data_IF_599952795390
#
_entry.id   IF_599952795390
#
_cell.length_a   1.000
_cell.length_b   1.000
_cell.length_c   1.000
_cell.angle_alpha   90.00
_cell.angle_beta   90.00
_cell.angle_gamma   90.00
#
_symmetry.space_group_name_H-M   'P 1'
#
loop_
_entity.id
_entity.type
_entity.pdbx_description
1 polymer ?
#
# COMPACT_ATOMS: atom_id res chain seq x y z
N UNK A 1 -37.61 29.69 -32.09
CA UNK A 1 -39.04 30.33 -31.14
C UNK A 1 -39.73 31.30 -31.81
N UNK A 2 -40.54 31.13 -32.10
CA UNK A 2 -41.64 32.81 -32.32
C UNK A 2 -42.24 32.94 -31.06
N UNK A 3 -42.23 34.48 -31.06
CA UNK A 3 -43.07 35.32 -29.97
C UNK A 3 -44.05 36.59 -30.60
N UNK A 4 -44.95 36.19 -30.01
CA UNK A 4 -45.96 37.50 -30.35
C UNK A 4 -46.32 38.61 -29.18
N UNK A 5 -46.47 39.24 -29.56
CA UNK A 5 -47.15 40.50 -28.62
C UNK A 5 -48.75 40.89 -29.00
N UNK A 6 -49.22 40.14 -28.13
CA UNK A 6 -51.06 40.34 -28.30
C UNK A 6 -51.61 41.21 -27.51
N UNK A 7 -50.50 42.18 -26.52
CA UNK A 7 -50.89 43.07 -26.70
C UNK A 7 -51.37 44.67 -26.91
N UNK A 8 -51.45 45.60 -26.57
CA UNK A 8 -51.98 47.08 -26.76
C UNK A 8 -51.03 48.32 -26.74
N UNK A 9 -49.42 47.57 -25.89
CA UNK A 9 -48.73 48.04 -26.39
C UNK A 9 -47.22 47.87 -26.84
N UNK A 10 -45.92 48.50 -26.61
CA UNK A 10 -44.90 48.01 -27.13
C UNK A 10 -44.52 47.26 -25.93
N UNK A 11 -44.30 46.23 -25.94
CA UNK A 11 -43.87 45.27 -25.07
C UNK A 11 -41.87 44.69 -24.93
N UNK A 12 -41.60 44.21 -24.28
CA UNK A 12 -40.04 43.84 -23.78
C UNK A 12 -39.99 42.64 -23.53
N UNK A 13 -38.93 41.75 -24.20
CA UNK A 13 -39.86 40.31 -23.62
C UNK A 13 -38.23 39.79 -23.56
N UNK A 14 -38.03 39.08 -22.05
CA UNK A 14 -36.95 38.73 -21.51
C UNK A 14 -36.65 36.77 -21.69
N UNK A 15 -35.67 36.07 -21.64
CA UNK A 15 -35.67 34.97 -22.16
C UNK A 15 -34.68 34.15 -20.91
N UNK A 16 -35.49 33.55 -20.16
CA UNK A 16 -35.01 32.59 -18.88
C UNK A 16 -34.63 31.06 -19.53
N UNK A 17 -33.72 30.58 -19.71
CA UNK A 17 -33.63 28.72 -19.75
C UNK A 17 -33.73 28.24 -18.72
N UNK A 18 -34.66 27.35 -18.26
CA UNK A 18 -35.37 26.45 -17.64
C UNK A 18 -35.11 24.99 -17.84
N UNK A 19 -34.81 23.73 -16.84
CA UNK A 19 -34.64 22.60 -16.52
C UNK A 19 -33.30 21.81 -17.02
N UNK A 20 -32.98 20.98 -17.16
CA UNK A 20 -31.83 20.37 -17.65
C UNK A 20 -31.32 21.06 -18.46
N UNK A 21 -31.71 21.57 -19.67
CA UNK A 21 -30.91 21.93 -20.46
C UNK A 21 -29.97 23.51 -20.16
N UNK A 22 -30.60 24.04 -19.06
CA UNK A 22 -30.31 25.47 -18.85
C UNK A 22 -28.46 25.71 -19.11
N UNK A 23 -27.90 25.18 -18.11
CA UNK A 23 -26.37 24.97 -18.46
C UNK A 23 -25.82 25.40 -19.74
N UNK A 24 -26.17 24.85 -20.50
CA UNK A 24 -25.75 24.69 -21.79
C UNK A 24 -26.34 25.25 -23.11
N UNK A 25 -27.55 26.35 -23.06
CA UNK A 25 -28.35 26.63 -24.06
C UNK A 25 -28.28 28.77 -23.55
N UNK A 26 -28.30 29.18 -24.87
CA UNK A 26 -28.38 30.62 -25.19
C UNK A 26 -30.20 30.73 -25.86
N UNK A 27 -30.54 31.91 -25.62
CA UNK A 27 -31.43 32.45 -26.51
C UNK A 27 -30.60 33.67 -26.75
N UNK A 28 -30.92 34.00 -28.65
CA UNK A 28 -30.90 34.96 -29.55
C UNK A 28 -31.65 35.82 -30.17
N UNK A 29 -32.21 37.04 -29.96
CA UNK A 29 -31.09 38.17 -28.81
C UNK A 29 -31.60 37.98 -27.77
N UNK A 30 -31.41 38.51 -26.34
CA UNK A 30 -31.46 37.50 -25.17
C UNK A 30 -32.76 38.63 -24.41
N UNK A 31 -32.73 39.99 -25.40
CA UNK A 31 -34.11 40.61 -24.91
C UNK A 31 -34.60 40.72 -26.39
N UNK A 32 -36.12 41.17 -26.64
CA UNK A 32 -36.56 41.55 -27.90
C UNK A 32 -37.62 42.21 -27.44
N UNK A 33 -37.42 43.28 -28.25
CA UNK A 33 -38.97 44.10 -28.06
C UNK A 33 -39.84 43.97 -29.42
N UNK A 34 -40.75 44.12 -29.34
CA UNK A 34 -42.39 44.09 -30.26
C UNK A 34 -43.42 44.78 -30.20
N UNK A 35 -43.47 45.34 -31.28
CA UNK A 35 -44.94 46.05 -31.14
C UNK A 35 -45.76 45.80 -30.97
N UNK A 36 -47.05 46.15 -30.69
CA UNK A 36 -48.66 45.49 -31.02
C UNK A 36 -48.65 44.64 -32.10
N UNK A 37 -49.00 43.23 -31.90
CA UNK A 37 -49.76 42.93 -33.10
C UNK A 37 -48.76 42.42 -33.86
N UNK A 38 -47.02 42.64 -33.78
CA UNK A 38 -46.34 41.58 -34.44
C UNK A 38 -45.24 40.90 -33.87
N UNK A 39 -44.83 40.17 -34.67
CA UNK A 39 -43.70 38.78 -34.25
C UNK A 39 -42.95 38.65 -34.54
N UNK A 40 -41.50 37.94 -33.95
CA UNK A 40 -40.69 37.91 -34.29
C UNK A 40 -39.71 36.78 -34.06
N UNK A 41 -38.99 36.10 -34.28
CA UNK A 41 -37.94 34.87 -34.76
C UNK A 41 -36.89 35.10 -33.30
N UNK A 42 -36.62 34.15 -32.05
CA UNK A 42 -35.88 33.97 -31.59
C UNK A 42 -34.84 32.38 -31.58
N UNK A 43 -33.49 32.88 -31.73
CA UNK A 43 -32.78 31.46 -31.85
C UNK A 43 -32.63 31.06 -30.62
N UNK A 44 -32.68 29.90 -30.46
CA UNK A 44 -32.79 28.65 -28.94
C UNK A 44 -31.33 28.09 -29.90
N UNK A 45 -30.09 28.18 -28.98
CA UNK A 45 -28.88 27.37 -29.27
C UNK A 45 -28.30 26.68 -28.48
N UNK A 46 -28.13 25.82 -28.57
CA UNK A 46 -27.55 24.31 -27.73
C UNK A 46 -26.27 24.49 -27.83
N UNK A 47 -25.54 23.99 -27.04
CA UNK A 47 -24.20 23.65 -26.68
C UNK A 47 -23.73 22.90 -25.69
N UNK A 48 -24.39 21.57 -25.49
CA UNK A 48 -24.08 20.76 -24.51
C UNK A 48 -22.63 19.97 -24.45
N UNK A 49 -21.81 20.53 -23.43
CA UNK A 49 -20.47 20.13 -22.97
C UNK A 49 -20.12 18.26 -23.57
N UNK A 50 -19.06 18.03 -24.64
CA UNK A 50 -18.99 16.53 -24.59
C UNK A 50 -18.56 16.20 -23.36
N UNK A 51 -19.02 15.67 -22.43
CA UNK A 51 -18.84 15.15 -20.73
C UNK A 51 -19.59 14.19 -20.62
N UNK A 52 -19.35 13.29 -19.31
CA UNK A 52 -20.60 12.49 -18.68
C UNK A 52 -21.34 13.19 -18.07
N UNK A 53 -21.30 14.45 -17.58
CA UNK A 53 -22.22 15.22 -17.12
C UNK A 53 -23.88 15.41 -17.79
N UNK A 54 -23.61 15.61 -19.28
CA UNK A 54 -24.52 15.97 -19.66
C UNK A 54 -25.51 13.96 -20.74
N UNK A 55 -26.16 13.57 -19.65
CA UNK A 55 -26.65 12.44 -19.77
C UNK A 55 -27.35 11.71 -21.30
N UNK A 56 -27.00 11.05 -21.85
CA UNK A 56 -28.01 10.37 -23.04
C UNK A 56 -29.05 10.07 -22.83
N UNK A 57 -30.36 10.97 -23.55
CA UNK A 57 -31.70 10.67 -23.42
C UNK A 57 -32.45 11.55 -23.96
N UNK A 58 -33.93 11.61 -23.31
CA UNK A 58 -34.44 12.74 -23.29
C UNK A 58 -34.51 13.64 -22.35
N UNK A 59 -34.41 15.31 -22.77
CA UNK A 59 -33.94 16.23 -21.75
C UNK A 59 -34.28 16.82 -22.01
N UNK A 60 -36.10 17.66 -20.70
CA UNK A 60 -36.73 18.77 -20.84
C UNK A 60 -35.90 19.82 -21.26
N UNK A 61 -36.03 20.86 -22.33
CA UNK A 61 -35.79 22.20 -22.46
C UNK A 61 -37.43 23.36 -22.16
N UNK A 62 -36.96 23.84 -20.96
CA UNK A 62 -38.23 24.71 -21.02
C UNK A 62 -38.21 26.39 -21.29
N UNK A 63 -38.31 27.28 -22.03
CA UNK A 63 -37.96 28.65 -21.92
C UNK A 63 -38.93 29.34 -21.37
N UNK A 64 -38.83 30.44 -20.33
CA UNK A 64 -39.60 30.95 -19.85
C UNK A 64 -39.05 32.47 -20.17
N UNK A 65 -40.69 32.85 -20.73
CA UNK A 65 -40.80 34.34 -21.54
C UNK A 65 -41.50 34.99 -20.54
N UNK A 66 -40.97 36.38 -20.13
CA UNK A 66 -40.71 37.60 -19.37
C UNK A 66 -41.27 38.92 -19.85
N UNK A 67 -42.34 38.82 -19.99
CA UNK A 67 -42.51 40.66 -20.39
C UNK A 67 -42.33 41.10 -19.19
N UNK A 68 -41.65 42.30 -19.66
CA UNK A 68 -41.06 43.62 -19.16
C UNK A 68 -42.21 44.57 -18.24
N UNK A 69 -43.10 45.14 -19.26
CA UNK A 69 -44.13 45.81 -18.76
C UNK A 69 -45.29 44.71 -17.67
N UNK A 70 -45.40 43.83 -18.08
CA UNK A 70 -46.67 42.76 -17.17
C UNK A 70 -45.78 41.65 -16.59
N UNK A 71 -44.93 41.39 -15.73
CA UNK A 71 -44.14 40.51 -14.90
C UNK A 71 -45.01 39.14 -14.80
N UNK A 72 -46.49 39.54 -14.48
CA UNK A 72 -47.38 38.55 -14.61
C UNK A 72 -48.02 37.78 -15.56
N UNK A 73 -47.76 38.16 -16.71
CA UNK A 73 -48.07 37.28 -17.93
C UNK A 73 -47.04 36.34 -18.32
N UNK A 74 -46.32 36.06 -17.41
CA UNK A 74 -45.34 35.25 -17.83
C UNK A 74 -45.92 33.76 -18.54
N UNK A 75 -45.11 33.43 -19.81
CA UNK A 75 -45.20 31.89 -20.56
C UNK A 75 -44.13 31.31 -20.58
N UNK A 76 -44.46 30.15 -20.32
CA UNK A 76 -43.12 28.80 -20.47
C UNK A 76 -43.31 28.16 -21.53
N UNK A 77 -42.54 27.75 -23.02
CA UNK A 77 -42.52 27.17 -23.52
C UNK A 77 -41.79 25.95 -23.80
N UNK A 78 -42.19 24.84 -23.33
CA UNK A 78 -41.36 23.15 -23.14
C UNK A 78 -41.44 22.84 -24.71
N UNK A 79 -40.32 22.01 -24.30
CA UNK A 79 -40.34 20.63 -25.45
C UNK A 79 -38.72 19.57 -24.89
N UNK A 80 -38.72 18.95 -25.80
CA UNK A 80 -37.82 17.48 -25.57
C UNK A 80 -36.42 18.41 -26.39
N UNK A 81 -35.29 17.71 -26.12
CA UNK A 81 -33.99 17.83 -26.39
C UNK A 81 -33.63 16.46 -26.55
N UNK A 82 -33.52 15.24 -27.53
CA UNK A 82 -32.26 14.60 -27.37
C UNK A 82 -30.98 14.21 -26.94
N UNK A 83 -30.51 14.25 -26.19
CA UNK A 83 -29.20 13.81 -26.36
C UNK A 83 -28.48 12.60 -26.75
N UNK A 84 -27.91 12.77 -27.88
CA UNK A 84 -27.32 10.97 -28.15
C UNK A 84 -26.57 10.13 -27.70
N UNK A 85 -26.51 9.13 -27.63
CA UNK A 85 -25.18 8.21 -26.61
C UNK A 85 -23.79 8.85 -27.60
N UNK A 86 -22.99 9.09 -26.58
CA UNK A 86 -21.57 9.07 -26.82
C UNK A 86 -20.28 8.05 -26.50
N UNK A 87 -19.95 7.35 -26.55
CA UNK A 87 -18.93 6.28 -25.95
C UNK A 87 -17.93 6.85 -26.27
N UNK A 88 -16.74 7.17 -25.08
CA UNK A 88 -15.17 7.48 -24.21
C UNK A 88 -15.11 6.58 -23.48
N UNK A 89 -14.30 5.52 -23.19
CA UNK A 89 -13.71 4.67 -22.35
C UNK A 89 -12.34 4.73 -22.40
N UNK A 90 -11.62 5.06 -21.14
CA UNK A 90 -10.06 4.74 -20.71
C UNK A 90 -10.14 3.34 -20.05
N UNK A 91 -9.42 2.53 -20.86
CA UNK A 91 -8.87 1.44 -20.28
C UNK A 91 -7.04 1.57 -19.71
N UNK A 92 -6.92 0.67 -17.97
CA UNK A 92 -5.80 0.60 -18.02
C UNK A 92 -5.20 -0.56 -17.15
N UNK A 93 -4.14 -1.18 -17.69
CA UNK A 93 -3.92 -2.25 -16.50
C UNK A 93 -2.73 -1.84 -15.65
N UNK A 94 -2.84 -2.48 -14.20
CA UNK A 94 -2.29 -1.36 -13.09
C UNK A 94 -2.01 -3.21 -11.64
N UNK A 95 -0.61 -3.27 -11.88
CA UNK A 95 1.03 -2.73 -12.33
C UNK A 95 0.61 -2.37 -13.95
N UNK A 96 1.92 -2.20 -14.40
CA UNK A 96 2.29 -2.34 -15.46
C UNK A 96 3.35 -3.79 -15.55
N UNK A 97 3.52 -4.17 -14.44
CA UNK A 97 5.10 -4.90 -14.47
C UNK A 97 4.93 -5.23 -12.72
N UNK A 98 4.83 -7.18 -12.96
CA UNK A 98 4.47 -7.48 -11.48
C UNK A 98 5.88 -9.00 -11.11
N UNK A 99 6.45 -8.67 -10.31
CA UNK A 99 7.60 -10.09 -9.92
C UNK A 99 6.81 -11.28 -8.89
N UNK A 100 6.95 -12.62 -9.53
CA UNK A 100 6.12 -13.61 -8.87
C UNK A 100 6.50 -14.87 -9.33
N UNK A 101 6.69 -15.59 -8.16
CA UNK A 101 7.09 -17.23 -8.54
C UNK A 101 5.93 -17.62 -9.30
N UNK A 102 4.67 -17.76 -9.48
CA UNK A 102 3.98 -18.22 -10.13
C UNK A 102 2.63 -17.73 -10.85
N UNK A 103 2.18 -17.38 -9.72
CA UNK A 103 1.00 -15.69 -10.45
C UNK A 103 0.92 -14.67 -9.76
N UNK A 104 0.02 -14.05 -10.65
CA UNK A 104 0.03 -12.45 -10.06
C UNK A 104 -1.40 -12.24 -10.31
N UNK A 105 -1.40 -10.68 -9.66
CA UNK A 105 -2.85 -10.30 -9.67
C UNK A 105 -2.66 -8.67 -10.19
N UNK A 106 -3.49 -8.78 -11.04
CA UNK A 106 -3.70 -7.42 -11.94
C UNK A 106 -4.98 -6.57 -12.06
N UNK A 107 -5.01 -5.74 -11.97
CA UNK A 107 -6.44 -4.48 -11.90
C UNK A 107 -6.25 -4.14 -13.45
N UNK A 108 -7.75 -4.61 -13.98
CA UNK A 108 -7.59 -3.20 -14.90
C UNK A 108 -9.00 -2.46 -14.62
N UNK A 109 -8.56 -1.18 -14.35
CA UNK A 109 -9.12 -0.29 -14.31
C UNK A 109 -9.85 0.43 -15.59
N UNK A 110 -11.44 0.68 -15.83
CA UNK A 110 -11.99 1.37 -17.00
C UNK A 110 -12.58 2.37 -16.38
N UNK A 111 -12.71 3.53 -17.03
CA UNK A 111 -13.23 4.64 -16.61
C UNK A 111 -14.08 4.86 -18.15
N UNK A 112 -15.46 5.54 -17.57
CA UNK A 112 -16.51 5.94 -18.55
C UNK A 112 -16.71 7.16 -18.81
N UNK A 113 -15.77 7.57 -19.33
CA UNK A 113 -15.99 9.27 -19.64
C UNK A 113 -16.93 9.53 -21.25
N UNK A 114 -17.72 8.75 -21.41
CA UNK A 114 -18.59 8.99 -22.21
C UNK A 114 -20.52 9.26 -21.30
N UNK A 115 -21.24 9.36 -22.40
CA UNK A 115 -22.61 10.28 -21.51
C UNK A 115 -23.79 8.49 -21.73
N UNK A 116 -23.48 7.48 -21.90
CA UNK A 116 -23.98 6.79 -21.81
C UNK A 116 -23.48 5.15 -21.39
N UNK A 117 -24.18 4.47 -20.35
CA UNK A 117 -23.81 3.49 -19.38
C UNK A 117 -22.96 2.54 -20.29
N UNK A 118 -21.93 1.83 -19.59
CA UNK A 118 -21.08 1.13 -21.07
C UNK A 118 -21.01 0.07 -20.56
N UNK A 119 -21.30 -1.50 -20.93
CA UNK A 119 -20.66 -2.81 -20.41
C UNK A 119 -19.62 -3.16 -20.62
N UNK A 120 -18.76 -3.30 -19.84
CA UNK A 120 -17.12 -3.80 -19.76
C UNK A 120 -17.33 -5.15 -19.72
N UNK A 121 -16.59 -6.07 -20.49
CA UNK A 121 -16.15 -7.60 -20.87
C UNK A 121 -15.37 -7.57 -20.83
N UNK A 122 -14.16 -8.48 -19.77
CA UNK A 122 -12.76 -8.64 -20.50
C UNK A 122 -12.77 -10.00 -21.74
N UNK A 123 -12.06 -9.63 -22.64
CA UNK A 123 -11.77 -10.57 -24.01
C UNK A 123 -10.29 -11.31 -23.50
N UNK A 124 -10.18 -12.23 -23.15
CA UNK A 124 -9.09 -13.31 -23.00
C UNK A 124 -8.65 -13.58 -23.76
N UNK A 125 -7.30 -13.50 -24.23
CA UNK A 125 -6.51 -14.45 -25.75
C UNK A 125 -6.49 -16.07 -25.65
N UNK A 126 -6.96 -16.21 -26.68
CA UNK A 126 -7.76 -17.92 -26.83
C UNK A 126 -6.41 -18.57 -26.87
N UNK A 127 -5.60 -18.09 -26.82
CA UNK A 127 -4.35 -19.37 -26.72
C UNK A 127 -2.88 -19.19 -26.51
N UNK A 128 -2.50 -18.56 -24.87
CA UNK A 128 -1.45 -18.76 -24.36
C UNK A 128 -0.59 -19.80 -23.84
N UNK A 129 -0.03 -21.20 -24.45
CA UNK A 129 -0.10 -21.89 -23.62
C UNK A 129 0.76 -21.90 -22.33
N UNK A 130 1.72 -20.76 -22.56
CA UNK A 130 2.38 -20.13 -21.12
C UNK A 130 1.94 -19.39 -20.11
N UNK A 131 0.59 -18.89 -20.16
CA UNK A 131 -0.37 -17.76 -19.29
C UNK A 131 -1.57 -18.33 -19.40
N UNK A 132 -1.84 -18.68 -18.08
CA UNK A 132 -3.41 -19.07 -17.63
C UNK A 132 -3.88 -17.81 -17.10
N UNK A 133 -4.96 -17.09 -17.85
CA UNK A 133 -5.58 -15.75 -17.60
C UNK A 133 -6.91 -16.36 -16.74
N UNK A 134 -7.35 -15.54 -15.30
CA UNK A 134 -8.30 -15.77 -14.87
C UNK A 134 -9.01 -14.57 -14.29
N UNK A 135 -10.28 -13.80 -14.94
CA UNK A 135 -11.16 -12.99 -14.32
C UNK A 135 -11.94 -13.73 -13.21
N UNK A 136 -12.08 -12.59 -12.30
CA UNK A 136 -13.60 -12.69 -11.19
C UNK A 136 -14.43 -12.00 -11.28
N UNK A 137 -14.72 -10.50 -11.67
CA UNK A 137 -15.52 -9.92 -11.51
C UNK A 137 -15.44 -9.48 -12.97
N UNK A 138 -16.50 -9.82 -13.85
CA UNK A 138 -17.14 -9.73 -15.08
C UNK A 138 -18.39 -10.71 -15.79
N UNK A 139 -19.31 -10.00 -16.28
CA UNK A 139 -19.52 -8.70 -16.78
C UNK A 139 -19.80 -7.72 -16.23
N UNK A 140 -19.62 -6.28 -16.41
CA UNK A 140 -19.99 -4.95 -15.32
C UNK A 140 -20.44 -3.87 -16.29
N UNK A 141 -21.24 -3.31 -15.55
CA UNK A 141 -21.80 -2.00 -15.89
C UNK A 141 -21.13 -0.78 -15.67
N UNK A 142 -21.00 0.47 -16.07
CA UNK A 142 -19.92 1.49 -15.51
C UNK A 142 -20.89 2.81 -15.96
N UNK A 143 -21.61 3.15 -15.13
CA UNK A 143 -22.34 4.28 -15.13
C UNK A 143 -21.27 5.85 -15.93
N UNK A 144 -22.08 6.74 -16.49
CA UNK A 144 -21.14 7.70 -16.83
C UNK A 144 -20.64 8.58 -15.89
N UNK A 145 -19.37 8.57 -16.27
CA UNK A 145 -18.53 9.49 -15.14
C UNK A 145 -17.96 8.54 -14.14
N UNK A 146 -18.36 6.84 -14.43
CA UNK A 146 -18.18 5.90 -13.34
C UNK A 146 -16.45 5.40 -13.53
N UNK A 147 -16.64 3.92 -12.73
CA UNK A 147 -15.26 4.16 -12.79
C UNK A 147 -15.84 1.85 -12.51
N UNK A 148 -15.33 1.04 -13.37
CA UNK A 148 -14.79 -0.60 -12.86
C UNK A 148 -13.40 -0.92 -12.70
N UNK A 149 -13.51 -2.48 -12.01
CA UNK A 149 -12.13 -2.59 -11.66
C UNK A 149 -12.24 -3.83 -12.14
N UNK A 150 -11.36 -4.65 -12.88
CA UNK A 150 -11.54 -6.04 -13.24
C UNK A 150 -10.48 -6.45 -12.60
N UNK A 151 -10.67 -7.56 -11.66
CA UNK A 151 -9.25 -8.05 -11.17
C UNK A 151 -9.22 -9.42 -12.13
N UNK A 152 -7.76 -9.61 -12.42
CA UNK A 152 -7.41 -10.47 -13.12
C UNK A 152 -6.63 -11.20 -12.46
N UNK A 153 -6.07 -12.22 -12.58
CA UNK A 153 -5.06 -13.56 -12.11
C UNK A 153 -4.52 -13.59 -13.17
N UNK A 154 -3.36 -13.89 -13.75
CA UNK A 154 -1.93 -14.19 -14.47
C UNK A 154 -1.22 -15.39 -13.56
N UNK A 155 -1.32 -16.48 -14.54
CA UNK A 155 -0.51 -17.82 -13.33
C UNK A 155 0.36 -18.29 -14.85
N UNK A 156 1.76 -18.08 -14.91
CA UNK A 156 2.44 -18.89 -15.47
C UNK A 156 2.37 -20.60 -15.53
N UNK A 157 2.31 -21.73 -16.40
CA UNK A 157 2.27 -22.61 -16.61
C UNK A 157 3.11 -23.51 -15.73
N UNK A 158 4.74 -23.13 -16.41
CA UNK A 158 5.77 -23.89 -15.96
C UNK A 158 6.52 -23.16 -14.92
N UNK A 159 6.92 -23.95 -13.87
CA UNK A 159 7.71 -23.31 -12.60
C UNK A 159 8.89 -22.82 -13.36
N UNK A 160 9.98 -21.77 -12.96
CA UNK A 160 10.97 -21.87 -12.98
C UNK A 160 12.02 -22.29 -11.96
N UNK A 161 12.79 -23.32 -12.02
CA UNK A 161 13.26 -24.15 -10.57
C UNK A 161 14.89 -23.19 -10.31
N UNK A 162 15.40 -22.99 -11.25
CA UNK A 162 16.54 -22.20 -11.08
C UNK A 162 16.57 -21.35 -12.70
N UNK A 163 18.15 -20.88 -12.19
CA UNK A 163 18.34 -19.42 -13.61
C UNK A 163 18.15 -18.37 -13.29
N UNK A 164 18.30 -17.14 -14.56
CA UNK A 164 17.51 -16.20 -14.36
C UNK A 164 16.18 -15.65 -14.28
N UNK A 165 15.56 -14.62 -14.11
CA UNK A 165 14.40 -14.03 -13.97
C UNK A 165 13.90 -14.68 -15.35
N UNK A 166 12.73 -14.83 -15.77
CA UNK A 166 12.31 -15.16 -16.94
C UNK A 166 11.41 -14.02 -16.94
N UNK A 167 10.71 -13.34 -18.26
CA UNK A 167 9.83 -12.16 -18.52
C UNK A 167 8.65 -12.47 -19.31
N UNK A 168 7.33 -12.62 -18.73
CA UNK A 168 6.51 -12.92 -19.96
C UNK A 168 5.51 -11.57 -19.86
N UNK A 169 5.11 -11.63 -21.50
CA UNK A 169 4.52 -10.32 -21.52
C UNK A 169 2.87 -10.63 -21.52
N UNK A 170 2.27 -9.96 -20.41
CA UNK A 170 0.62 -10.28 -20.26
C UNK A 170 0.24 -9.05 -21.54
N UNK A 171 -1.06 -9.76 -21.96
CA UNK A 171 -1.76 -9.03 -23.10
C UNK A 171 -3.56 -9.29 -22.90
N UNK A 172 -3.76 -8.59 -22.38
CA UNK A 172 -5.93 -8.91 -21.51
C UNK A 172 -6.31 -7.62 -23.19
N UNK A 173 -7.42 -8.31 -23.36
CA UNK A 173 -8.27 -6.99 -24.26
C UNK A 173 -9.62 -6.70 -23.21
N UNK A 174 -10.11 -5.75 -23.15
CA UNK A 174 -11.49 -4.90 -22.96
C UNK A 174 -12.05 -4.62 -23.71
N UNK A 175 -13.42 -5.25 -24.23
CA UNK A 175 -14.41 -5.29 -24.92
C UNK A 175 -15.40 -3.88 -24.06
N UNK A 176 -15.38 -2.44 -24.59
CA UNK A 176 -16.45 -1.88 -23.67
C UNK A 176 -17.43 -1.88 -24.87
N UNK A 177 -18.69 -2.19 -24.66
CA UNK A 177 -20.22 -1.66 -25.07
C UNK A 177 -21.21 -0.85 -24.62
N UNK A 178 -21.11 0.37 -25.66
CA UNK A 178 -21.79 1.49 -24.94
C UNK A 178 -22.91 1.66 -26.16
N UNK A 179 -24.35 1.76 -25.47
CA UNK A 179 -25.35 1.88 -26.55
C UNK A 179 -24.85 0.19 -27.80
N UNK A 180 -25.04 0.94 -29.09
CA UNK A 180 -24.51 -0.34 -30.16
C UNK A 180 -23.42 0.08 -30.63
N UNK A 181 -22.67 0.44 -29.83
CA UNK A 181 -20.80 0.67 -30.33
C UNK A 181 -19.93 -0.29 -29.36
N UNK A 182 -18.85 -0.90 -30.06
CA UNK A 182 -18.30 -1.93 -29.54
C UNK A 182 -16.64 -1.30 -29.84
N UNK A 183 -16.31 -0.82 -28.51
CA UNK A 183 -14.59 -0.37 -28.34
C UNK A 183 -14.08 -1.41 -27.58
N UNK A 184 -12.86 -1.41 -28.37
CA UNK A 184 -11.64 -2.13 -27.76
C UNK A 184 -10.20 -1.76 -27.36
N UNK A 185 -10.05 -2.38 -26.35
CA UNK A 185 -8.99 -1.69 -25.50
C UNK A 185 -7.88 -2.82 -25.23
N UNK A 186 -6.63 -2.69 -26.02
CA UNK A 186 -5.77 -3.99 -25.88
C UNK A 186 -4.58 -2.86 -24.64
N UNK A 187 -4.73 -3.92 -23.78
CA UNK A 187 -3.65 -3.60 -22.35
C UNK A 187 -2.36 -4.36 -22.14
N UNK A 188 -1.02 -3.94 -22.44
CA UNK A 188 -0.11 -4.65 -22.23
C UNK A 188 0.59 -4.04 -20.98
N UNK A 189 1.24 -5.72 -20.33
CA UNK A 189 2.07 -5.58 -19.39
C UNK A 189 3.27 -7.07 -19.51
N UNK A 190 3.98 -7.30 -17.93
CA UNK A 190 4.65 -7.91 -18.01
C UNK A 190 4.84 -8.73 -16.54
N UNK A 191 4.65 -9.97 -16.76
CA UNK A 191 5.10 -10.83 -15.53
C UNK A 191 6.33 -11.06 -15.41
N UNK A 192 7.26 -11.14 -14.38
CA UNK A 192 8.79 -11.71 -13.80
C UNK A 192 8.47 -12.43 -13.28
N UNK A 193 9.25 -13.89 -13.83
CA UNK A 193 9.17 -14.79 -13.37
C UNK A 193 10.49 -15.38 -12.37
N UNK A 194 10.31 -15.64 -11.05
CA UNK A 194 11.56 -15.43 -10.41
C UNK A 194 12.10 -17.13 -10.09
N UNK A 195 13.27 -17.53 -9.80
CA UNK A 195 13.08 -18.99 -9.36
C UNK A 195 12.73 -19.20 -8.55
N UNK A 196 12.60 -20.55 -7.93
CA UNK A 196 12.34 -20.71 -7.12
C UNK A 196 13.39 -21.27 -5.73
N UNK A 197 14.48 -21.98 -6.52
CA UNK A 197 16.07 -22.19 -5.32
C UNK A 197 17.32 -21.38 -5.95
N UNK A 198 18.05 -20.59 -5.57
CA UNK A 198 19.57 -20.21 -5.56
C UNK A 198 20.19 -21.40 -6.05
N UNK A 199 20.84 -21.05 -6.62
CA UNK A 199 21.97 -22.31 -7.02
C UNK A 199 23.13 -22.31 -5.94
N UNK A 200 23.06 -21.61 -4.93
CA UNK A 200 24.37 -21.32 -3.79
C UNK A 200 23.60 -22.26 -2.37
N UNK A 201 22.23 -22.42 -2.67
CA UNK A 201 21.50 -23.59 -1.67
C UNK A 201 21.34 -24.72 -2.27
N UNK A 202 21.65 -25.38 -3.12
CA UNK A 202 22.04 -26.44 -3.56
C UNK A 202 23.55 -26.81 -3.32
N UNK A 203 24.62 -25.69 -3.64
CA UNK A 203 25.93 -26.14 -3.26
C UNK A 203 25.97 -26.00 -1.41
N UNK A 204 25.08 -25.40 -0.79
CA UNK A 204 25.56 -25.64 0.62
C UNK A 204 24.31 -26.66 0.84
N UNK A 205 23.29 -27.19 0.66
CA UNK A 205 23.18 -28.43 0.69
C UNK A 205 23.83 -29.61 0.05
N UNK A 206 24.83 -29.37 -0.67
CA UNK A 206 25.63 -30.32 -0.87
C UNK A 206 26.68 -30.92 -0.30
N UNK A 207 27.28 -29.40 0.37
CA UNK A 207 28.37 -29.29 1.42
C UNK A 207 27.49 -29.52 2.55
N UNK A 208 26.55 -29.82 3.19
CA UNK A 208 25.75 -30.34 4.44
C UNK A 208 25.60 -31.74 4.49
N UNK A 209 25.21 -32.07 3.24
CA UNK A 209 25.30 -33.65 2.81
C UNK A 209 26.57 -34.33 3.08
N UNK A 210 27.96 -33.33 2.24
CA UNK A 210 29.49 -34.23 2.39
C UNK A 210 29.95 -34.28 3.79
N UNK A 211 29.45 -33.02 4.32
CA UNK A 211 29.67 -33.01 6.05
C UNK A 211 29.48 -34.23 7.13
N UNK A 212 27.80 -34.32 6.63
CA UNK A 212 27.47 -35.49 6.84
C UNK A 212 27.29 -36.58 7.14
N UNK A 213 27.83 -36.96 5.37
CA UNK A 213 28.71 -38.64 5.43
C UNK A 213 30.29 -38.45 5.42
N UNK A 214 31.07 -37.39 5.99
CA UNK A 214 31.98 -37.60 6.61
C UNK A 214 31.66 -38.14 8.09
N UNK A 215 31.01 -37.02 8.92
CA UNK A 215 30.80 -37.73 10.03
C UNK A 215 30.45 -39.20 10.02
N UNK A 216 29.32 -39.34 9.15
CA UNK A 216 28.61 -40.81 9.18
C UNK A 216 29.96 -42.05 8.74
N UNK A 217 30.77 -41.50 8.21
CA UNK A 217 31.61 -42.68 7.07
C UNK A 217 33.49 -42.72 8.67
N UNK A 218 33.40 -41.37 8.77
CA UNK A 218 34.78 -41.04 9.40
C UNK A 218 34.82 -41.26 10.94
N UNK A 219 33.93 -40.25 11.15
CA UNK A 219 34.31 -39.83 12.61
C UNK A 219 33.04 -40.50 13.50
N UNK A 220 31.67 -40.84 13.52
CA UNK A 220 30.96 -42.32 13.88
C UNK A 220 31.95 -43.38 14.39
N UNK A 221 32.54 -43.72 13.19
CA UNK A 221 33.23 -45.37 13.54
C UNK A 221 34.65 -44.89 14.36
N UNK A 222 35.53 -43.83 14.57
CA UNK A 222 36.67 -43.61 15.30
C UNK A 222 36.09 -43.12 16.75
N UNK A 223 34.88 -42.29 16.93
CA UNK A 223 34.22 -42.04 18.27
C UNK A 223 33.45 -43.28 18.85
N UNK A 224 33.09 -44.40 18.47
CA UNK A 224 32.68 -45.86 18.88
C UNK A 224 34.45 -46.47 19.20
N UNK A 225 35.08 -46.21 18.54
CA UNK A 225 36.07 -47.28 19.17
C UNK A 225 36.90 -46.53 20.71
N UNK A 226 37.02 -45.36 20.34
CA UNK A 226 37.58 -44.42 21.14
C UNK A 226 36.48 -44.69 22.40
N UNK A 227 35.13 -44.99 22.59
CA UNK A 227 34.47 -44.98 23.71
C UNK A 227 34.55 -46.26 23.85
N UNK A 228 34.58 -47.58 23.08
CA UNK A 228 35.15 -48.96 23.52
C UNK A 228 36.06 -48.95 24.27
N UNK A 229 37.26 -48.33 24.14
CA UNK A 229 38.58 -48.56 24.38
C UNK A 229 38.82 -47.82 25.76
N UNK A 230 38.20 -46.55 26.02
CA UNK A 230 38.19 -46.04 26.94
C UNK A 230 37.01 -46.84 27.70
N UNK A 231 35.92 -47.50 27.72
CA UNK A 231 35.19 -48.50 28.68
C UNK A 231 35.90 -49.82 28.81
N UNK A 232 36.44 -50.46 27.76
CA UNK A 232 37.55 -51.36 28.05
C UNK A 232 38.43 -51.22 29.08
N UNK A 233 39.09 -49.81 29.01
CA UNK A 233 40.34 -49.35 30.03
C UNK A 233 39.40 -49.41 31.23
N UNK A 234 38.37 -48.77 31.67
CA UNK A 234 37.84 -48.38 33.32
C UNK A 234 37.24 -49.88 32.84
N UNK A 235 36.74 -50.85 32.50
CA UNK A 235 36.99 -51.99 33.22
C UNK A 235 37.95 -53.23 33.49
N UNK A 236 39.07 -52.82 33.28
CA UNK A 236 40.42 -53.26 33.67
C UNK A 236 40.76 -52.55 34.94
N UNK A 237 40.45 -51.57 34.95
CA UNK A 237 40.67 -50.74 36.51
C UNK A 237 39.87 -51.11 37.24
N UNK A 238 38.64 -51.05 37.23
CA UNK A 238 37.82 -51.61 38.32
C UNK A 238 37.97 -53.15 38.56
N UNK A 239 38.72 -54.22 37.15
CA UNK A 239 38.82 -55.55 37.31
C UNK A 239 40.26 -55.55 38.29
N UNK A 240 40.84 -54.80 38.31
CA UNK A 240 42.38 -54.89 38.95
C UNK A 240 42.19 -54.04 40.48
N UNK A 241 41.10 -53.64 40.67
CA UNK A 241 40.67 -53.03 42.19
C UNK A 241 40.04 -53.64 42.96
N UNK A 242 39.49 -55.28 42.56
CA UNK A 242 39.09 -56.36 43.51
C UNK A 242 39.86 -57.42 43.53
N UNK A 243 40.65 -57.58 44.81
CA UNK A 243 41.12 -58.68 45.33
C UNK A 243 40.47 -58.53 47.28
N UNK A 244 39.75 -59.71 47.58
CA UNK A 244 38.55 -59.44 48.47
C UNK A 244 39.15 -59.53 49.87
N UNK A 245 38.57 -58.47 50.80
CA UNK A 245 38.91 -58.69 52.19
C UNK A 245 37.37 -58.07 52.96
N UNK A 246 36.86 -59.00 53.95
CA UNK A 246 35.77 -58.64 54.42
C UNK A 246 36.08 -58.03 55.89
N UNK A 247 34.61 -57.51 56.33
CA UNK A 247 34.93 -57.06 57.58
C UNK A 247 34.12 -55.46 57.69
N UNK A 248 33.55 -55.35 58.67
CA UNK A 248 31.88 -54.53 58.64
C UNK A 248 32.03 -53.20 59.05
N UNK A 249 30.69 -52.69 59.35
CA UNK A 249 29.66 -51.61 60.41
C UNK A 249 29.89 -50.01 60.12
N UNK A 250 28.79 -49.58 60.25
CA UNK A 250 28.55 -48.43 60.89
C UNK A 250 28.24 -46.99 60.06
N UNK A 251 27.32 -46.70 60.09
CA UNK A 251 26.44 -45.05 60.09
C UNK A 251 26.86 -44.17 60.98
N UNK A 252 26.85 -42.64 61.06
CA UNK A 252 25.89 -41.90 60.17
C UNK A 252 26.35 -40.44 60.14
N UNK A 253 25.71 -39.87 59.48
CA UNK A 253 25.47 -38.61 59.54
C UNK A 253 25.96 -36.94 58.93
N UNK A 254 24.79 -36.30 58.68
CA UNK A 254 25.67 -34.58 59.43
C UNK A 254 25.76 -33.81 57.88
N UNK A 255 24.71 -33.15 57.56
CA UNK A 255 24.64 -31.54 57.42
C UNK A 255 24.92 -30.44 56.49
N UNK A 256 24.50 -29.13 56.00
CA UNK A 256 24.52 -28.48 55.51
C UNK A 256 24.99 -27.94 54.45
N UNK A 257 25.18 -26.62 53.43
CA UNK A 257 23.82 -25.53 53.73
C UNK A 257 24.33 -25.19 52.38
N UNK A 258 23.39 -24.61 51.87
CA UNK A 258 23.08 -22.88 51.00
C UNK A 258 24.25 -22.32 51.11
N UNK A 259 24.21 -21.56 50.27
CA UNK A 259 23.24 -20.76 48.74
C UNK A 259 24.53 -20.58 47.42
N UNK A 260 24.07 -19.29 46.39
CA UNK A 260 24.81 -17.92 45.74
C UNK A 260 24.91 -18.38 44.52
N UNK A 261 24.72 -18.30 43.64
CA UNK A 261 24.35 -17.24 42.54
C UNK A 261 25.71 -16.55 42.01
N UNK A 262 25.32 -16.02 40.78
CA UNK A 262 26.91 -15.38 40.01
C UNK A 262 26.37 -16.09 38.22
N UNK A 263 26.27 -14.35 37.85
CA UNK A 263 25.41 -13.80 36.74
C UNK A 263 26.58 -13.84 35.36
N UNK A 264 25.96 -13.63 34.34
CA UNK A 264 26.11 -14.29 32.78
C UNK A 264 27.47 -13.95 32.32
N UNK A 265 27.52 -14.95 30.68
CA UNK A 265 28.78 -15.20 29.94
C UNK A 265 28.23 -14.76 28.40
N UNK A 266 29.04 -13.89 28.47
CA UNK A 266 28.76 -13.00 26.90
C UNK A 266 29.18 -13.59 26.01
N UNK A 267 28.53 -13.80 24.60
CA UNK A 267 28.28 -14.03 23.69
C UNK A 267 28.57 -13.70 22.42
N UNK A 268 29.31 -12.41 22.21
CA UNK A 268 29.57 -12.17 20.96
C UNK A 268 29.23 -12.79 19.59
N UNK A 269 28.75 -12.43 18.28
CA UNK A 269 28.64 -13.34 17.16
C UNK A 269 28.35 -12.23 16.43
N UNK A 270 30.02 -12.19 15.40
CA UNK A 270 30.14 -11.71 14.38
C UNK A 270 29.48 -11.94 13.11
N UNK A 271 28.32 -11.31 12.73
CA UNK A 271 27.80 -11.52 11.45
C UNK A 271 28.62 -10.00 9.94
N UNK A 272 29.81 -10.63 9.63
CA UNK A 272 30.20 -9.92 8.54
C UNK A 272 29.89 -10.13 7.43
N UNK A 273 28.52 -9.59 6.47
CA UNK A 273 28.35 -9.59 4.87
C UNK A 273 28.72 -8.52 4.64
N UNK A 274 29.79 -8.81 4.00
CA UNK A 274 30.10 -7.52 2.91
C UNK A 274 29.31 -7.29 1.86
N UNK A 275 28.47 -6.45 1.40
CA UNK A 275 27.59 -6.24 0.26
C UNK A 275 28.57 -4.54 -0.75
N UNK A 276 28.54 -4.85 -1.18
CA UNK A 276 29.25 -3.37 -2.12
C UNK A 276 28.22 -2.37 -2.22
N UNK A 277 28.48 -0.90 -0.83
CA UNK A 277 27.91 0.01 -1.42
C UNK A 277 28.81 0.63 0.22
N UNK A 278 28.74 1.98 0.02
CA UNK A 278 29.81 2.76 0.59
C UNK A 278 29.34 2.78 1.92
N UNK A 279 28.23 2.68 2.64
CA UNK A 279 27.75 2.47 4.41
C UNK A 279 27.40 1.03 4.80
N UNK A 280 27.69 1.42 6.57
CA UNK A 280 27.07 0.44 7.10
C UNK A 280 25.52 0.21 7.76
N UNK A 281 25.06 -0.53 7.48
CA UNK A 281 23.69 -0.73 8.11
C UNK A 281 23.29 -0.34 9.46
N UNK A 282 22.75 0.50 10.18
CA UNK A 282 22.82 1.12 11.41
C UNK A 282 21.22 1.22 11.58
N UNK A 283 21.24 1.31 12.93
CA UNK A 283 19.89 1.42 13.55
C UNK A 283 20.19 2.52 15.05
N UNK A 284 19.10 3.04 15.27
CA UNK A 284 18.98 3.80 16.41
C UNK A 284 17.60 4.01 17.40
N UNK A 285 17.35 3.79 18.75
CA UNK A 285 16.21 4.26 19.25
C UNK A 285 15.78 4.96 20.29
N UNK A 286 15.28 5.78 20.18
CA UNK A 286 14.83 7.16 21.05
C UNK A 286 12.85 6.81 21.84
N UNK A 287 13.82 6.70 23.36
CA UNK A 287 12.62 6.16 24.29
C UNK A 287 12.61 8.05 24.63
N UNK A 288 11.05 7.88 24.81
CA UNK A 288 10.63 9.04 25.64
C UNK A 288 9.66 8.72 26.31
N UNK A 289 9.63 9.36 27.71
CA UNK A 289 9.14 9.30 28.95
C UNK A 289 8.48 10.41 29.44
N UNK A 290 7.51 10.69 29.79
CA UNK A 290 6.83 11.94 30.29
C UNK A 290 5.53 11.75 31.17
N UNK A 291 5.77 12.91 32.24
CA UNK A 291 4.28 12.56 33.02
C UNK A 291 2.94 13.01 32.50
N UNK A 292 1.96 12.81 32.83
CA UNK A 292 0.69 13.80 32.50
C UNK A 292 0.75 15.32 32.27
N UNK A 293 0.22 15.69 31.09
CA UNK A 293 0.03 16.94 30.91
C UNK A 293 1.33 17.45 30.91
N UNK A 294 2.57 16.97 30.83
CA UNK A 294 3.70 17.19 30.63
C UNK A 294 4.29 17.18 29.11
N UNK A 295 5.38 17.35 28.54
CA UNK A 295 6.29 17.02 27.52
C UNK A 295 7.39 16.94 27.40
N UNK A 296 8.56 15.87 27.25
CA UNK A 296 9.40 15.37 26.36
C UNK A 296 9.63 15.21 25.65
N UNK A 297 11.19 15.12 25.50
CA UNK A 297 11.85 15.08 24.14
C UNK A 297 13.26 14.33 24.05
N UNK A 298 13.16 13.01 23.51
CA UNK A 298 14.19 12.08 23.25
C UNK A 298 14.97 12.60 22.27
N UNK A 299 16.12 12.41 21.83
CA UNK A 299 17.18 12.50 20.82
C UNK A 299 18.03 11.31 20.27
N UNK A 300 18.40 11.05 19.15
CA UNK A 300 19.50 10.71 19.03
C UNK A 300 19.77 11.33 18.01
N UNK A 301 21.75 11.34 18.27
CA UNK A 301 22.66 12.37 17.61
C UNK A 301 23.15 11.44 16.35
N UNK A 302 23.31 11.84 15.58
CA UNK A 302 23.97 11.17 14.34
C UNK A 302 25.40 11.81 14.69
N UNK A 303 26.46 10.36 14.81
CA UNK A 303 27.85 10.47 15.04
C UNK A 303 28.80 11.38 14.46
N UNK A 304 29.75 12.40 15.33
CA UNK A 304 30.47 13.09 13.92
C UNK A 304 31.53 12.37 13.37
N UNK A 305 31.37 12.90 11.83
CA UNK A 305 32.14 12.44 10.55
C UNK A 305 31.25 11.19 9.94
N UNK A 306 29.82 11.24 10.33
CA UNK A 306 28.94 10.06 9.78
C UNK A 306 27.25 11.26 9.37
N UNK A 307 27.32 10.38 8.09
CA UNK A 307 25.70 10.56 7.68
C UNK A 307 24.63 9.55 7.78
N UNK A 308 23.66 9.63 8.60
CA UNK A 308 22.41 8.85 8.03
C UNK A 308 21.53 8.77 7.59
N UNK A 309 21.56 7.89 6.52
CA UNK A 309 20.55 7.78 5.10
C UNK A 309 19.18 6.59 5.96
N UNK A 310 18.58 7.59 6.57
CA UNK A 310 16.99 7.05 6.80
C UNK A 310 16.03 6.31 5.96
N UNK A 311 16.17 5.33 5.96
CA UNK A 311 14.94 4.61 4.87
C UNK A 311 13.69 4.13 5.99
N UNK A 312 13.59 3.83 6.67
CA UNK A 312 12.54 3.27 7.96
C UNK A 312 12.29 4.52 9.37
N UNK A 313 11.20 4.36 9.85
CA UNK A 313 11.13 4.71 11.28
C UNK A 313 10.01 4.02 11.61
N UNK A 314 10.00 3.71 12.84
CA UNK A 314 8.59 2.39 13.89
C UNK A 314 8.30 3.21 14.95
N UNK A 315 7.10 3.59 15.21
CA UNK A 315 6.27 4.50 16.36
C UNK A 315 5.75 2.98 16.71
N UNK A 316 5.90 3.21 18.15
CA UNK A 316 5.54 2.47 18.93
C UNK A 316 4.93 2.85 20.83
N UNK A 317 3.46 3.14 20.66
CA UNK A 317 2.55 3.43 21.76
C UNK A 317 1.61 2.21 22.54
N UNK A 318 3.02 1.15 22.57
CA UNK A 318 2.49 -0.16 23.30
C UNK A 318 1.56 0.02 24.69
N UNK A 319 1.40 1.15 25.38
CA UNK A 319 1.04 1.39 26.50
C UNK A 319 -1.20 1.54 26.07
N UNK A 320 -0.93 2.29 25.29
CA UNK A 320 -1.98 3.11 24.87
C UNK A 320 -1.95 4.36 25.04
N UNK A 321 -1.43 5.38 25.40
CA UNK A 321 -1.38 6.28 25.96
C UNK A 321 -2.50 7.28 24.90
N UNK A 322 -2.31 8.69 25.33
CA UNK A 322 -3.24 9.59 24.66
C UNK A 322 -2.35 10.79 24.70
N UNK A 323 -2.39 11.78 23.74
CA UNK A 323 -1.97 12.93 23.20
C UNK A 323 -0.90 13.14 22.05
N UNK A 324 -0.09 13.54 22.03
CA UNK A 324 0.87 13.85 20.34
C UNK A 324 2.18 13.58 20.68
N UNK A 325 2.27 12.69 19.37
CA UNK A 325 3.75 12.68 18.97
C UNK A 325 4.08 13.04 17.98
N UNK A 326 5.40 13.65 17.66
CA UNK A 326 5.59 15.14 17.00
C UNK A 326 7.52 14.02 16.72
N UNK A 327 8.19 14.20 15.60
CA UNK A 327 8.89 13.64 15.01
C UNK A 327 9.38 14.65 14.45
N UNK A 328 10.68 14.56 14.52
CA UNK A 328 11.22 15.85 13.60
C UNK A 328 12.92 15.08 13.42
N UNK A 329 13.51 15.80 12.49
CA UNK A 329 14.23 15.15 11.56
C UNK A 329 15.65 16.42 11.08
N UNK A 330 16.30 16.89 12.46
CA UNK A 330 17.02 18.20 12.32
C UNK A 330 15.84 19.47 12.34
N UNK A 331 15.52 19.88 11.57
CA UNK A 331 14.67 21.51 11.80
C UNK A 331 13.28 21.14 11.06
N UNK A 332 13.24 19.90 10.28
CA UNK A 332 12.08 19.08 9.87
C UNK A 332 11.33 18.41 10.55
N UNK A 333 10.08 18.47 10.32
CA UNK A 333 8.65 17.82 11.01
C UNK A 333 8.80 16.98 10.07
N UNK A 334 8.74 15.49 10.57
CA UNK A 334 8.59 14.22 9.33
C UNK A 334 6.90 13.95 9.61
N UNK A 335 6.05 14.15 10.73
CA UNK A 335 5.18 13.72 10.97
C UNK A 335 4.39 13.94 12.69
N UNK A 336 3.35 14.58 12.86
CA UNK A 336 2.51 14.63 13.79
C UNK A 336 1.34 13.79 14.11
N UNK A 337 1.40 12.68 15.32
CA UNK A 337 0.44 12.07 15.16
C UNK A 337 -0.09 12.01 16.55
N UNK A 338 -1.43 11.77 16.78
CA UNK A 338 -2.07 11.84 17.97
C UNK A 338 -2.41 10.19 18.21
N UNK A 339 -1.85 10.19 19.68
CA UNK A 339 -0.57 8.62 20.41
C UNK A 339 -2.27 7.85 20.25
N UNK A 340 -3.58 8.39 19.97
CA UNK A 340 -4.73 7.62 20.70
C UNK A 340 -4.91 6.65 19.20
N UNK A 341 -4.61 6.91 18.52
CA UNK A 341 -4.43 6.51 16.64
C UNK A 341 -3.85 5.49 16.48
N UNK A 342 -2.69 5.25 17.02
CA UNK A 342 -1.80 3.93 17.00
C UNK A 342 -1.91 3.07 18.08
N UNK A 343 -0.90 1.75 17.99
CA UNK A 343 -0.26 1.26 18.55
C UNK A 343 1.34 1.13 18.58
N UNK A 344 1.34 0.40 17.24
CA UNK A 344 2.04 0.19 16.44
C UNK A 344 2.11 1.50 14.79
N UNK A 345 3.19 2.21 14.10
CA UNK A 345 3.32 2.50 12.80
C UNK A 345 4.38 2.62 12.53
N UNK A 346 4.60 2.07 11.19
CA UNK A 346 5.80 2.26 10.16
C UNK A 346 5.68 3.02 9.62
N UNK A 347 6.58 3.78 9.14
CA UNK A 347 7.35 5.11 7.80
C UNK A 347 8.43 4.54 6.70
N UNK A 348 8.48 4.12 5.88
CA UNK A 348 9.37 3.79 5.08
C UNK A 348 9.56 4.34 3.59
N UNK A 349 10.61 4.95 3.67
CA UNK A 349 11.26 5.66 2.19
C UNK A 349 11.58 4.87 1.02
N UNK A 350 11.33 5.64 -0.06
CA UNK A 350 12.13 5.02 -1.37
C UNK A 350 13.22 5.69 -1.86
N UNK A 351 13.21 7.15 -0.96
CA UNK A 351 14.56 7.75 -0.70
C UNK A 351 14.94 8.06 0.47
N UNK A 352 16.17 7.51 0.35
CA UNK A 352 16.51 8.05 2.15
C UNK A 352 16.01 9.25 2.68
N UNK A 353 16.13 9.63 3.82
CA UNK A 353 16.22 11.35 4.41
C UNK A 353 17.61 11.40 5.09
N UNK A 354 18.47 12.40 4.73
CA UNK A 354 20.24 12.17 5.11
C UNK A 354 19.94 13.03 6.02
N UNK A 355 20.21 12.66 7.26
CA UNK A 355 21.14 13.27 8.67
C UNK A 355 22.38 13.70 8.65
N UNK A 356 22.79 14.75 8.42
CA UNK A 356 24.19 15.20 8.27
C UNK A 356 25.06 14.77 9.81
N UNK A 357 26.14 14.85 9.98
CA UNK A 357 26.93 14.85 11.15
C UNK A 357 26.63 15.54 12.33
N UNK A 358 26.21 15.17 13.58
CA UNK A 358 25.82 16.14 14.57
C UNK A 358 24.29 16.17 14.47
N UNK A 359 23.47 16.31 13.11
CA UNK A 359 22.09 15.95 12.99
C UNK A 359 21.80 15.08 14.29
N UNK A 360 20.05 15.64 14.24
CA UNK A 360 19.27 15.01 15.34
C UNK A 360 18.40 14.60 14.59
N UNK A 361 17.97 13.21 15.35
CA UNK A 361 16.77 12.67 15.12
C UNK A 361 15.80 12.76 16.17
N UNK A 362 14.41 13.38 16.23
CA UNK A 362 14.00 13.56 17.82
C UNK A 362 12.69 13.09 18.08
N UNK A 363 12.15 12.66 19.24
CA UNK A 363 11.05 12.34 19.58
C UNK A 363 10.69 13.04 20.90
N UNK A 364 9.26 13.85 20.18
CA UNK A 364 8.22 15.11 21.51
C UNK A 364 7.47 14.49 21.89
N UNK A 365 7.09 14.43 23.04
CA UNK A 365 6.12 13.22 23.48
C UNK A 365 5.09 14.79 24.34
N UNK A 366 3.86 15.40 23.94
CA UNK A 366 3.20 15.78 25.04
C UNK A 366 1.92 14.94 25.10
N UNK A 367 2.28 14.36 26.79
CA UNK A 367 1.58 13.77 27.19
C UNK A 367 0.00 13.95 27.63
N UNK A 368 -1.21 13.63 26.88
CA UNK A 368 -2.16 14.11 27.76
C UNK A 368 -2.56 13.05 29.36
N UNK A 369 -2.71 11.61 28.32
CA UNK A 369 -2.87 10.63 29.97
C UNK A 369 -2.36 9.19 29.68
N UNK A 370 -1.54 9.19 30.80
CA UNK A 370 -0.97 7.85 30.43
C UNK A 370 -1.85 6.70 30.16
N UNK A 371 -1.83 5.66 28.96
CA UNK A 371 -2.18 4.52 28.87
C UNK A 371 -2.85 3.26 30.01
N UNK A 372 -3.18 2.31 29.68
CA UNK A 372 -3.93 1.09 30.69
C UNK A 372 -3.11 0.09 29.55
N UNK A 373 -2.42 -0.48 29.60
CA UNK A 373 -1.40 -2.06 29.14
C UNK A 373 -2.88 -2.94 29.27
N UNK A 374 -2.71 -4.17 28.65
CA UNK A 374 -3.50 -5.46 29.00
C UNK A 374 -3.48 -6.25 30.26
N UNK A 375 -2.75 -5.65 31.71
CA UNK A 375 -2.42 -6.12 32.84
C UNK A 375 -3.54 -5.21 33.28
N UNK A 376 -4.30 -4.06 32.78
CA UNK A 376 -5.43 -3.21 33.74
C UNK A 376 -5.24 -2.48 34.30
N UNK A 377 -3.45 -2.50 34.54
CA UNK A 377 -3.24 -1.39 35.53
C UNK A 377 -3.29 0.16 34.57
N UNK A 378 -3.25 1.28 35.03
CA UNK A 378 -2.89 2.35 34.48
C UNK A 378 -1.95 2.88 34.30
N UNK A 379 -0.73 2.53 33.50
CA UNK A 379 0.73 3.22 33.51
C UNK A 379 0.94 4.89 34.36
N UNK A 380 2.11 4.90 34.88
CA UNK A 380 2.50 5.95 36.33
C UNK A 380 2.57 7.31 34.66
N UNK A 381 2.94 7.38 33.69
CA UNK A 381 3.89 7.91 32.85
C UNK A 381 3.75 7.50 31.09
N UNK A 382 3.48 8.44 30.09
CA UNK A 382 3.43 8.05 29.10
C UNK A 382 5.00 7.33 28.48
N UNK A 383 5.03 6.69 27.60
CA UNK A 383 5.98 5.70 27.16
C UNK A 383 6.13 5.49 25.56
N UNK A 384 6.62 6.59 24.96
CA UNK A 384 7.33 6.01 23.81
C UNK A 384 8.09 6.15 23.24
N UNK A 385 8.08 4.67 21.94
CA UNK A 385 9.73 4.74 21.67
C UNK A 385 9.62 4.94 20.56
N UNK A 386 10.43 5.48 19.77
CA UNK A 386 11.20 5.81 18.05
C UNK A 386 12.22 4.85 17.84
N UNK A 387 11.53 3.92 17.05
CA UNK A 387 13.14 2.97 16.16
C UNK A 387 13.38 3.77 14.88
N UNK A 388 14.66 3.83 14.89
CA UNK A 388 14.89 4.45 13.41
C UNK A 388 16.18 3.28 12.51
N UNK A 389 15.86 3.14 11.15
CA UNK A 389 17.00 2.74 10.34
C UNK A 389 17.07 2.57 9.32
N UNK A 390 18.85 2.68 8.42
CA UNK A 390 19.03 2.54 7.47
C UNK A 390 20.43 2.66 7.31
N UNK A 391 21.11 3.46 6.38
CA UNK A 391 22.78 3.43 6.31
C UNK A 391 23.21 4.38 7.16
N UNK A 392 24.30 4.19 7.37
CA UNK A 392 25.37 5.78 8.15
C UNK A 392 26.53 5.15 7.15
N UNK A 393 26.56 6.00 6.13
CA UNK A 393 27.56 6.68 5.70
C UNK A 393 28.74 7.65 6.32
N UNK A 394 30.37 7.26 5.60
CA UNK A 394 31.03 8.34 6.05
C UNK A 394 31.04 9.77 4.71
N UNK A 395 31.18 10.74 5.88
CA UNK A 395 31.06 11.93 4.99
C UNK A 395 32.31 12.07 4.27
N UNK A 396 31.81 12.02 2.65
CA UNK A 396 32.77 12.50 1.75
C UNK A 396 33.65 13.54 1.91
N UNK A 397 35.01 13.62 2.52
CA UNK A 397 35.60 14.59 3.07
C UNK A 397 35.97 15.47 1.24
#
# INVERSE_FOLDING_TARGET
>A
MTVRNDSDIVEAYEFEVVGGCAPWTTVEPARLSLYPGTSEQVAIVLRPPRSPEVRAGEVPLGVRVVPAERPESVVVTETTVIVEPFAKQRARLIPKRRRAWRSARYRVEVLNDGNTPTVVTPALPEADDHLKHTVTTAPTTVDPGGRAELDVRVRVVKLLWFGKPAVWPVRLDVVALAADERHEHELAGELVQLPILSKWLLSLLGALLALLLAWLLLVRPAVLSAAREAADGRAQEIAEAVEPQAGPVDEPGGAADQPAAGEPGQGQGQGRGTVGGGGEQSSGTVEVRTNAGQQATGTYVVPAGKVFHITDIVLANHQGDEGVLTIAFGERTITVIALETFRNQDYHWVTPIDIPENGTVTATVACAKPGTPANGRQAEQCSQLLNVSGELGDIAG
#
